data_IF_770411530439
#
_entry.id   IF_770411530439
#
_cell.length_a   1.000
_cell.length_b   1.000
_cell.length_c   1.000
_cell.angle_alpha   90.00
_cell.angle_beta   90.00
_cell.angle_gamma   90.00
#
_symmetry.space_group_name_H-M   'P 1'
#
loop_
_entity.id
_entity.type
_entity.pdbx_description
1 polymer ?
#
# COMPACT_ATOMS: atom_id res chain seq x y z
N UNK A 1 -3.97 -16.88 -17.18
CA UNK A 1 -2.35 -16.09 -16.74
C UNK A 1 -1.92 -16.81 -15.90
N UNK A 2 -0.57 -17.12 -15.86
CA UNK A 2 0.53 -17.41 -15.09
C UNK A 2 0.69 -16.07 -14.34
N UNK A 3 0.79 -16.54 -12.65
CA UNK A 3 0.97 -15.72 -11.85
C UNK A 3 2.49 -16.16 -11.17
N UNK A 4 3.33 -15.43 -10.50
CA UNK A 4 4.33 -15.58 -9.69
C UNK A 4 4.10 -15.11 -8.26
N UNK A 5 3.45 -15.69 -7.46
CA UNK A 5 3.07 -15.08 -6.29
C UNK A 5 4.01 -14.01 -5.35
N UNK A 6 5.46 -15.00 -5.21
CA UNK A 6 6.61 -14.44 -5.02
C UNK A 6 7.14 -13.46 -5.43
N UNK A 7 8.23 -12.96 -5.05
CA UNK A 7 9.78 -12.08 -5.47
C UNK A 7 11.20 -12.69 -4.09
N UNK A 8 11.84 -12.60 -4.84
CA UNK A 8 13.19 -13.06 -4.06
C UNK A 8 13.72 -11.65 -3.52
N UNK A 9 14.15 -11.02 -2.52
CA UNK A 9 14.35 -9.90 -1.74
C UNK A 9 15.83 -9.82 -1.04
N UNK A 10 17.14 -9.43 -1.28
CA UNK A 10 18.46 -9.37 -0.58
C UNK A 10 18.09 -7.58 -0.21
N UNK A 11 18.50 -8.16 1.04
CA UNK A 11 19.36 -7.01 2.01
C UNK A 11 20.51 -7.17 2.54
N UNK A 12 21.72 -6.86 1.47
CA UNK A 12 23.13 -6.58 1.64
C UNK A 12 23.62 -5.52 2.78
N UNK A 13 22.41 -4.72 3.43
CA UNK A 13 22.85 -3.88 4.97
C UNK A 13 23.67 -4.74 6.01
N UNK A 14 24.06 -3.61 6.92
CA UNK A 14 24.11 -4.37 8.52
C UNK A 14 23.18 -3.87 9.30
N UNK A 15 22.05 -3.63 8.53
CA UNK A 15 21.08 -3.46 9.17
C UNK A 15 19.44 -4.19 8.66
N UNK A 16 18.94 -3.92 9.83
CA UNK A 16 17.08 -4.55 9.03
C UNK A 16 16.45 -3.15 8.28
N UNK A 17 15.69 -3.63 7.22
CA UNK A 17 15.09 -2.91 6.07
C UNK A 17 14.01 -3.16 6.00
N UNK A 18 12.64 -1.99 6.53
CA UNK A 18 11.55 -2.11 5.82
C UNK A 18 11.14 -2.49 4.51
N UNK A 19 9.73 -2.62 4.45
CA UNK A 19 9.49 -2.76 3.01
C UNK A 19 7.72 -2.64 3.18
N UNK A 20 7.41 -1.55 3.07
CA UNK A 20 5.84 -1.16 3.51
C UNK A 20 5.04 -2.04 2.36
N UNK A 21 3.70 -2.38 3.29
CA UNK A 21 2.95 -2.93 2.45
C UNK A 21 2.04 -2.00 1.60
N UNK A 22 2.02 -2.33 0.00
CA UNK A 22 1.43 -1.71 -1.25
C UNK A 22 2.69 -0.97 -1.63
N UNK A 23 3.98 -0.94 -1.60
CA UNK A 23 4.88 -0.43 -2.54
C UNK A 23 5.19 -1.63 -3.49
N UNK A 24 5.22 -0.35 -4.74
CA UNK A 24 5.18 -0.97 -6.48
C UNK A 24 7.02 -0.95 -6.72
N UNK A 25 7.00 -2.58 -7.25
CA UNK A 25 7.97 -2.65 -7.30
C UNK A 25 7.71 -2.80 -9.13
N UNK A 26 8.34 -2.36 -9.90
CA UNK A 26 9.04 -2.14 -11.20
C UNK A 26 9.86 -3.12 -12.04
N UNK A 27 9.72 -3.55 -13.58
CA UNK A 27 10.84 -4.28 -14.04
C UNK A 27 9.84 -5.55 -14.08
N UNK A 28 10.28 -7.21 -13.84
CA UNK A 28 10.39 -8.00 -14.14
C UNK A 28 9.33 -8.80 -15.74
N UNK A 29 8.41 -10.10 -15.13
CA UNK A 29 7.61 -10.23 -16.24
C UNK A 29 6.35 -9.06 -16.22
N UNK A 30 6.19 -8.37 -15.06
CA UNK A 30 4.44 -7.82 -14.41
C UNK A 30 5.67 -6.89 -13.31
N UNK A 31 4.82 -5.63 -13.32
CA UNK A 31 5.05 -4.43 -12.44
C UNK A 31 4.08 -5.56 -10.96
N UNK A 32 4.23 -5.45 -10.01
CA UNK A 32 4.00 -5.99 -8.75
C UNK A 32 3.97 -4.72 -7.39
N UNK A 33 3.25 -5.32 -6.52
CA UNK A 33 2.87 -4.81 -5.53
C UNK A 33 3.27 -5.64 -4.16
N UNK A 34 4.12 -5.29 -3.24
CA UNK A 34 4.17 -5.57 -1.86
C UNK A 34 2.77 -6.07 -1.17
N UNK A 35 2.27 -7.45 -0.75
CA UNK A 35 1.16 -7.75 -0.07
C UNK A 35 0.82 -7.43 1.47
N UNK A 36 2.30 -7.07 1.52
CA UNK A 36 2.53 -6.87 3.63
C UNK A 36 3.34 -6.24 4.17
N UNK A 37 3.80 -5.43 4.90
CA UNK A 37 5.06 -4.83 5.26
C UNK A 37 5.85 -6.36 5.73
N UNK A 38 7.35 -5.86 5.51
CA UNK A 38 8.08 -7.03 5.77
C UNK A 38 9.77 -6.15 6.00
N UNK A 39 9.76 -6.57 7.37
CA UNK A 39 11.23 -5.95 8.01
C UNK A 39 12.43 -7.03 7.50
N UNK A 40 12.96 -6.52 6.27
CA UNK A 40 14.08 -7.79 6.34
C UNK A 40 14.98 -7.57 6.80
N UNK A 41 15.72 -8.91 7.49
CA UNK A 41 16.93 -8.90 8.42
C UNK A 41 18.18 -8.54 7.79
N UNK A 42 19.32 -7.94 8.12
CA UNK A 42 20.27 -7.75 8.00
C UNK A 42 21.34 -9.10 6.78
N UNK A 43 21.70 -8.52 6.14
CA UNK A 43 22.82 -9.80 4.96
C UNK A 43 21.43 -10.59 4.60
N UNK A 44 20.18 -10.77 5.02
CA UNK A 44 19.21 -12.01 4.19
C UNK A 44 18.90 -11.63 2.51
N UNK A 45 18.42 -12.80 1.96
CA UNK A 45 17.81 -12.94 1.40
C UNK A 45 16.43 -13.19 1.58
N UNK A 46 15.31 -13.00 1.52
CA UNK A 46 14.00 -13.62 1.67
C UNK A 46 13.06 -14.10 0.41
N UNK A 47 12.17 -15.00 0.62
CA UNK A 47 10.69 -14.25 -0.67
C UNK A 47 9.70 -13.79 0.07
N UNK A 48 9.62 -12.48 -0.60
CA UNK A 48 7.92 -11.74 -0.46
C UNK A 48 6.94 -11.81 -1.11
N UNK A 49 5.82 -11.99 -0.47
CA UNK A 49 4.49 -12.21 -1.09
C UNK A 49 4.44 -10.91 -2.02
N UNK A 50 3.91 -11.03 -3.22
CA UNK A 50 3.80 -9.79 -3.76
C UNK A 50 1.99 -10.19 -4.68
N UNK A 51 1.50 -8.99 -5.18
CA UNK A 51 0.54 -9.39 -6.45
C UNK A 51 1.38 -8.69 -7.69
N UNK A 52 0.38 -8.94 -8.85
CA UNK A 52 0.74 -8.32 -9.76
C UNK A 52 -0.06 -7.19 -10.44
N UNK A 53 -0.05 -5.81 -10.88
CA UNK A 53 -0.77 -4.68 -10.81
C UNK A 53 -0.74 -4.76 -12.19
N UNK A 54 -0.30 -5.36 -13.43
CA UNK A 54 -0.28 -5.59 -14.92
C UNK A 54 -0.38 -6.89 -15.25
N UNK A 55 -1.93 -6.84 -15.96
CA UNK A 55 -2.37 -8.08 -16.30
C UNK A 55 -1.98 -8.56 -17.49
N UNK A 56 -1.83 -7.66 -18.49
CA UNK A 56 -1.95 -8.27 -20.35
C UNK A 56 -0.43 -8.17 -20.20
N UNK A 57 0.82 -8.06 -19.56
CA UNK A 57 2.12 -7.97 -19.89
C UNK A 57 2.44 -9.59 -19.56
N UNK A 58 3.31 -10.31 -20.77
CA UNK A 58 4.17 -11.85 -19.65
C UNK A 58 5.78 -11.34 -20.18
N UNK A 59 6.41 -10.80 -20.15
CA UNK A 59 7.89 -10.70 -20.18
C UNK A 59 8.25 -9.44 -20.32
N UNK A 60 9.72 -9.38 -20.03
CA UNK A 60 10.86 -8.16 -19.72
C UNK A 60 11.90 -9.10 -19.46
N UNK A 61 12.40 -8.48 -17.82
CA UNK A 61 13.98 -8.93 -17.70
C UNK A 61 13.60 -9.41 -16.22
N UNK A 62 14.39 -10.46 -15.03
CA UNK A 62 14.09 -10.66 -14.29
C UNK A 62 14.47 -9.90 -13.13
N UNK A 63 14.58 -8.79 -13.56
CA UNK A 63 15.04 -7.79 -12.39
C UNK A 63 13.73 -6.87 -11.54
N UNK A 64 13.56 -6.42 -10.35
CA UNK A 64 13.07 -5.78 -10.31
C UNK A 64 13.77 -4.06 -9.57
N UNK A 65 13.22 -2.98 -9.34
CA UNK A 65 13.35 -1.84 -8.98
C UNK A 65 12.14 -1.41 -8.06
N UNK A 66 12.30 -0.57 -7.11
CA UNK A 66 12.08 0.37 -6.46
C UNK A 66 11.20 1.14 -7.07
N UNK A 67 10.25 1.41 -7.01
CA UNK A 67 9.26 2.52 -8.18
C UNK A 67 9.41 3.85 -7.54
N UNK A 68 9.71 4.02 -6.52
CA UNK A 68 9.58 4.93 -5.12
C UNK A 68 8.06 5.45 -4.87
N UNK A 69 6.68 4.76 -4.82
CA UNK A 69 5.64 4.52 -5.53
C UNK A 69 4.62 3.27 -4.83
N UNK A 70 3.61 4.05 -3.58
CA UNK A 70 2.94 3.08 -3.48
C UNK A 70 1.88 2.87 -3.90
N UNK A 71 0.92 1.85 -4.54
CA UNK A 71 -0.03 1.42 -5.14
C UNK A 71 -1.48 2.53 -4.56
N UNK A 72 -1.97 2.96 -5.31
CA UNK A 72 -3.60 3.53 -4.56
C UNK A 72 -4.57 2.51 -3.28
N UNK A 73 -5.02 3.44 -3.06
CA UNK A 73 -5.58 3.13 -1.89
C UNK A 73 -6.61 1.85 -2.31
N UNK A 74 -7.09 1.81 -3.16
CA UNK A 74 -7.99 0.77 -3.96
C UNK A 74 -7.54 -0.51 -4.31
N UNK A 75 -6.41 -0.54 -4.69
CA UNK A 75 -5.54 -1.62 -5.29
C UNK A 75 -4.76 -2.36 -3.54
N UNK A 76 -4.51 -1.42 -2.81
CA UNK A 76 -4.15 -1.61 -1.18
C UNK A 76 -5.17 -2.01 -0.82
N UNK A 77 -6.64 -2.02 -0.64
CA UNK A 77 -7.29 -2.32 0.30
C UNK A 77 -8.00 -3.95 -0.39
N UNK A 78 -8.10 -4.15 -1.48
CA UNK A 78 -8.57 -5.62 -2.45
C UNK A 78 -7.78 -6.11 -1.87
N UNK A 79 -6.43 -5.61 -2.11
CA UNK A 79 -5.07 -6.92 -2.08
C UNK A 79 -5.10 -7.23 -0.45
N UNK A 80 -5.48 -6.40 0.70
CA UNK A 80 -5.48 -6.32 2.07
C UNK A 80 -6.89 -7.34 2.31
N UNK A 81 -7.51 -6.94 1.33
CA UNK A 81 -8.93 -8.05 2.60
C UNK A 81 -8.35 -9.66 1.38
N UNK A 82 -7.92 -9.74 0.28
CA UNK A 82 -7.41 -11.01 -0.03
C UNK A 82 -6.31 -11.35 0.61
N UNK A 83 -5.41 -11.09 1.36
CA UNK A 83 -4.40 -11.36 2.38
C UNK A 83 -5.49 -12.21 3.28
N UNK A 84 -5.95 -11.03 3.85
CA UNK A 84 -6.82 -11.30 5.40
C UNK A 84 -7.32 -12.72 5.26
N UNK A 85 -8.71 -12.75 3.86
CA UNK A 85 -9.16 -14.17 3.65
C UNK A 85 -8.43 -15.28 3.27
N UNK A 86 -6.97 -15.09 2.57
CA UNK A 86 -6.33 -16.29 2.75
C UNK A 86 -5.74 -16.73 4.09
N UNK A 87 -5.60 -16.09 4.78
CA UNK A 87 -4.98 -16.42 6.47
C UNK A 87 -6.37 -16.82 7.14
N UNK A 88 -7.42 -16.45 6.88
CA UNK A 88 -8.44 -17.55 7.63
C UNK A 88 -8.23 -19.12 7.46
N UNK A 89 -7.67 -19.34 5.80
CA UNK A 89 -8.15 -20.70 5.90
C UNK A 89 -6.59 -21.84 5.48
N UNK A 90 -5.48 -20.85 5.41
CA UNK A 90 -4.08 -20.98 5.30
C UNK A 90 -3.07 -19.83 5.87
N UNK A 91 -1.85 -20.37 5.69
CA UNK A 91 -0.74 -19.34 6.44
C UNK A 91 -0.32 -18.35 5.12
N UNK A 92 -0.54 -18.77 4.34
CA UNK A 92 -0.52 -18.32 2.80
C UNK A 92 -1.09 -16.42 2.94
N UNK A 93 0.50 -15.70 2.47
CA UNK A 93 0.07 -14.33 2.54
C UNK A 93 -0.52 -13.64 0.84
N UNK A 94 -1.01 -14.62 0.34
CA UNK A 94 -1.01 -14.44 -1.20
C UNK A 94 -2.55 -13.64 -1.07
N UNK A 95 -2.83 -12.52 -1.18
CA UNK A 95 -3.81 -11.72 -2.27
C UNK A 95 -4.61 -12.17 -3.46
N UNK A 96 -6.28 -12.13 -3.36
CA UNK A 96 -6.72 -12.19 -4.79
C UNK A 96 -6.14 -11.52 -5.79
N UNK A 97 -5.88 -12.36 -6.57
CA UNK A 97 -5.19 -11.92 -7.86
C UNK A 97 -6.11 -10.96 -9.00
N UNK A 98 -7.48 -11.57 -8.63
CA UNK A 98 -8.19 -11.32 -9.60
C UNK A 98 -9.11 -9.81 -9.00
N UNK A 99 -9.06 -9.85 -7.53
CA UNK A 99 -9.63 -8.76 -7.06
C UNK A 99 -8.78 -7.21 -7.21
N UNK A 100 -7.23 -7.75 -7.23
CA UNK A 100 -5.98 -6.92 -7.38
C UNK A 100 -6.53 -6.22 -9.03
N UNK A 101 -6.12 -6.75 -9.87
CA UNK A 101 -6.40 -6.83 -11.22
C UNK A 101 -8.09 -6.26 -11.41
N UNK A 102 -8.87 -6.00 -10.74
CA UNK A 102 -9.98 -5.70 -11.09
C UNK A 102 -10.24 -4.38 -10.04
N UNK A 103 -9.53 -3.86 -9.24
CA UNK A 103 -9.09 -2.42 -8.79
C UNK A 103 -8.45 -2.04 -10.03
N UNK A 104 -7.41 -2.60 -10.63
CA UNK A 104 -6.85 -1.44 -11.65
C UNK A 104 -7.26 -1.40 -12.61
N UNK A 105 -8.39 -2.13 -13.07
CA UNK A 105 -9.28 -2.04 -14.34
C UNK A 105 -10.31 -0.97 -13.72
N UNK A 106 -10.88 -0.73 -12.82
CA UNK A 106 -11.34 0.04 -12.17
C UNK A 106 -11.26 1.42 -12.22
N UNK A 107 -10.07 1.64 -11.59
CA UNK A 107 -8.95 2.58 -11.53
C UNK A 107 -8.81 4.10 -13.23
N UNK A 108 -8.40 2.70 -13.98
CA UNK A 108 -8.42 2.87 -15.64
C UNK A 108 -9.68 3.56 -16.36
N UNK A 109 -10.77 2.67 -16.03
CA UNK A 109 -11.85 2.80 -16.58
C UNK A 109 -13.02 4.07 -16.07
N UNK A 110 -12.08 4.60 -14.47
CA UNK A 110 -13.12 5.30 -14.10
C UNK A 110 -12.55 6.58 -14.67
N UNK A 111 -11.17 6.79 -14.66
CA UNK A 111 -10.41 7.65 -15.53
C UNK A 111 -9.83 7.72 -17.27
N UNK A 112 -10.63 7.00 -17.84
CA UNK A 112 -10.84 6.92 -19.42
C UNK A 112 -9.46 6.73 -19.98
N UNK A 113 -8.30 6.35 -19.13
CA UNK A 113 -7.13 5.85 -19.78
C UNK A 113 -7.45 4.51 -20.72
N UNK A 114 -6.67 4.54 -21.81
CA UNK A 114 -6.08 3.51 -22.46
C UNK A 114 -5.42 2.85 -21.98
N UNK A 115 -5.30 1.40 -21.38
CA UNK A 115 -4.15 0.77 -21.51
C UNK A 115 -4.04 -0.72 -21.65
N UNK A 116 -3.43 -1.30 -22.57
CA UNK A 116 -3.44 -2.13 -23.54
C UNK A 116 -3.38 -2.98 -22.66
N UNK A 117 -2.11 -3.83 -21.28
CA UNK A 117 -2.12 -3.96 -20.85
C UNK A 117 -2.65 -4.32 -19.52
N UNK A 118 -3.66 -3.32 -19.08
CA UNK A 118 -3.99 -2.88 -17.72
C UNK A 118 -2.83 -2.74 -16.81
N UNK A 119 -2.15 -1.46 -17.18
CA UNK A 119 -1.03 -1.70 -15.93
C UNK A 119 -1.34 -0.21 -15.38
N UNK A 120 -0.78 -0.40 -13.95
CA UNK A 120 -1.39 0.48 -12.85
C UNK A 120 -0.32 1.59 -12.88
N UNK A 121 0.64 1.10 -14.01
CA UNK A 121 1.74 2.20 -14.06
C UNK A 121 1.25 3.67 -14.90
N UNK A 122 -0.03 3.04 -16.25
CA UNK A 122 -1.04 4.14 -16.86
C UNK A 122 -1.49 4.96 -15.81
N UNK A 123 -2.09 4.38 -14.72
CA UNK A 123 -2.52 5.40 -13.52
C UNK A 123 -1.87 6.45 -13.26
N UNK A 124 -0.42 6.34 -12.91
CA UNK A 124 0.96 7.04 -12.49
C UNK A 124 1.08 8.34 -13.52
N UNK A 125 1.45 7.61 -14.61
CA UNK A 125 1.66 8.42 -15.65
C UNK A 125 0.22 9.61 -15.94
N UNK A 126 -0.68 8.90 -16.13
CA UNK A 126 -1.82 9.87 -16.59
C UNK A 126 -1.82 10.96 -15.20
N UNK A 127 -1.40 10.48 -13.99
CA UNK A 127 -1.47 11.68 -12.84
C UNK A 127 -0.66 12.39 -13.03
N UNK A 128 0.89 12.45 -13.71
CA UNK A 128 1.64 13.20 -13.53
C UNK A 128 1.71 14.38 -15.48
N UNK A 129 0.45 13.85 -15.89
CA UNK A 129 0.42 14.53 -16.73
C UNK A 129 -0.77 15.76 -16.80
N UNK A 130 -1.65 15.42 -15.17
CA UNK A 130 -2.78 15.87 -15.37
C UNK A 130 -2.20 17.24 -14.60
N UNK A 131 -2.59 18.62 -14.76
CA UNK A 131 -2.08 19.59 -13.99
C UNK A 131 -2.18 19.70 -12.87
N UNK A 132 -3.43 19.19 -11.90
CA UNK A 132 -4.66 18.95 -10.80
C UNK A 132 -3.73 18.19 -9.91
N UNK A 133 -3.46 16.76 -10.34
CA UNK A 133 -2.74 15.93 -9.61
C UNK A 133 -1.19 16.13 -9.40
N UNK A 134 -0.44 16.29 -10.53
CA UNK A 134 0.42 16.88 -10.07
C UNK A 134 0.92 18.41 -9.23
N UNK A 135 0.11 18.85 -9.21
CA UNK A 135 0.58 20.34 -8.18
C UNK A 135 0.40 19.96 -7.31
N UNK A 136 -0.93 18.79 -6.78
CA UNK A 136 -1.77 17.96 -5.38
C UNK A 136 -0.07 17.90 -4.98
N UNK A 137 0.42 16.92 -5.62
CA UNK A 137 1.56 16.00 -5.18
C UNK A 137 2.74 16.54 -5.11
N UNK A 138 3.46 18.06 -5.78
CA UNK A 138 4.50 18.58 -5.69
C UNK A 138 4.58 19.33 -4.16
N UNK A 139 2.84 20.15 -4.35
CA UNK A 139 2.44 20.56 -2.58
C UNK A 139 2.66 19.85 -1.49
N UNK A 140 1.86 18.60 -1.51
CA UNK A 140 1.79 17.72 -0.72
C UNK A 140 3.28 17.26 0.05
N UNK A 141 3.96 16.91 -1.34
CA UNK A 141 5.73 16.64 -1.08
C UNK A 141 6.65 17.62 -0.30
N UNK A 142 6.21 18.94 -1.28
CA UNK A 142 7.11 20.01 -0.53
C UNK A 142 6.54 20.23 0.59
N UNK A 143 5.67 20.04 1.16
CA UNK A 143 5.09 20.60 2.73
C UNK A 143 5.83 19.77 4.17
N UNK A 144 5.76 18.71 3.56
CA UNK A 144 6.50 16.89 4.29
C UNK A 144 5.26 17.14 5.10
N UNK A 145 5.85 15.94 6.17
CA UNK A 145 5.07 15.93 7.42
C UNK A 145 5.39 17.00 8.51
N UNK A 146 5.13 17.36 9.34
CA UNK A 146 5.23 17.96 10.94
C UNK A 146 6.10 17.29 11.52
N UNK A 147 7.11 18.25 12.12
CA UNK A 147 8.20 17.13 13.28
C UNK A 147 7.44 16.57 13.88
N UNK A 148 8.01 15.44 14.90
CA UNK A 148 7.69 14.40 15.44
C UNK A 148 6.23 13.61 14.50
N UNK A 149 5.95 14.03 13.35
CA UNK A 149 4.68 13.28 12.97
C UNK A 149 4.87 11.70 12.66
N UNK A 150 4.29 10.81 12.84
CA UNK A 150 4.41 9.72 12.70
C UNK A 150 3.74 8.82 11.75
N UNK A 151 2.78 9.65 11.53
CA UNK A 151 1.78 9.02 10.72
C UNK A 151 0.62 10.37 9.85
N UNK A 152 -0.28 9.92 9.20
CA UNK A 152 -1.47 10.10 8.27
C UNK A 152 -2.58 10.09 8.05
N UNK A 153 -3.65 10.73 8.41
CA UNK A 153 -5.20 10.21 8.40
C UNK A 153 -5.39 10.43 6.84
N UNK A 154 -5.94 10.02 6.19
CA UNK A 154 -6.52 10.69 4.84
C UNK A 154 -7.78 10.41 4.75
N UNK A 155 -8.44 11.72 3.49
CA UNK A 155 -10.04 11.73 3.83
C UNK A 155 -10.65 12.10 2.49
N UNK A 156 -11.60 11.58 2.04
CA UNK A 156 -12.31 12.46 0.66
C UNK A 156 -13.45 13.04 1.41
N UNK A 157 -13.15 14.38 1.32
CA UNK A 157 -14.50 15.45 1.99
C UNK A 157 -14.19 15.21 3.43
N UNK A 158 -15.23 14.59 4.18
CA UNK A 158 -15.63 13.76 5.40
C UNK A 158 -14.96 12.90 5.69
N UNK A 159 -14.99 11.87 5.05
CA UNK A 159 -15.51 10.47 4.90
C UNK A 159 -13.52 10.03 5.18
N UNK A 160 -13.20 9.43 5.78
CA UNK A 160 -12.05 9.06 6.25
C UNK A 160 -11.87 7.71 5.53
N UNK A 161 -10.78 7.72 4.54
CA UNK A 161 -10.53 6.46 3.90
C UNK A 161 -9.57 5.47 4.10
N UNK A 162 -7.94 6.08 4.56
CA UNK A 162 -6.91 5.60 4.87
C UNK A 162 -6.34 5.84 6.27
N UNK A 163 -5.39 5.13 7.01
CA UNK A 163 -4.51 5.40 7.44
C UNK A 163 -3.85 5.34 7.33
N UNK A 164 -2.02 5.62 7.84
CA UNK A 164 -0.97 4.91 7.69
C UNK A 164 -0.45 5.46 9.02
N UNK A 165 0.39 5.00 9.39
CA UNK A 165 1.28 4.87 10.18
C UNK A 165 2.72 4.03 10.66
N UNK A 166 3.85 4.68 11.22
CA UNK A 166 5.55 4.64 11.12
C UNK A 166 5.93 4.66 12.71
N UNK A 167 6.92 3.70 12.66
CA UNK A 167 7.38 3.44 14.12
C UNK A 167 8.33 5.26 14.74
N UNK A 168 8.73 6.01 13.58
CA UNK A 168 9.03 7.17 13.69
C UNK A 168 8.88 7.98 12.41
N UNK A 169 9.23 9.48 13.37
CA UNK A 169 9.63 10.38 11.82
C UNK A 169 9.76 10.46 10.61
N UNK A 170 11.31 10.05 11.13
CA UNK A 170 12.11 9.52 10.08
C UNK A 170 11.84 8.26 9.02
N UNK A 171 11.52 7.58 9.28
CA UNK A 171 10.54 6.51 8.68
C UNK A 171 9.14 6.71 7.92
N UNK A 172 8.25 8.03 8.60
CA UNK A 172 7.43 8.33 7.55
C UNK A 172 8.21 9.49 6.97
N UNK A 173 8.92 10.00 6.30
CA UNK A 173 10.00 11.01 6.17
C UNK A 173 10.25 10.32 4.60
N UNK A 174 11.21 9.57 4.75
CA UNK A 174 11.33 8.28 4.01
C UNK A 174 10.50 7.83 3.07
N UNK A 175 9.19 7.68 3.65
CA UNK A 175 7.80 7.23 2.59
C UNK A 175 7.31 8.23 2.14
N UNK A 176 7.20 9.44 2.60
CA UNK A 176 6.16 10.31 2.64
C UNK A 176 5.61 10.91 1.17
N UNK A 177 7.23 10.69 -0.14
CA UNK A 177 6.74 10.88 -0.87
C UNK A 177 6.02 10.02 -2.34
N UNK A 178 6.43 8.21 -1.90
CA UNK A 178 5.75 7.61 -2.55
C UNK A 178 4.44 7.35 -1.89
N UNK A 179 4.05 8.04 -0.27
CA UNK A 179 2.69 7.99 -0.18
C UNK A 179 2.01 8.53 -0.60
N UNK A 180 2.15 10.02 -0.87
CA UNK A 180 1.34 10.85 -1.67
C UNK A 180 0.95 10.95 -2.64
N UNK A 181 2.12 10.56 -3.39
CA UNK A 181 1.89 9.87 -5.01
C UNK A 181 0.82 9.17 -5.24
N UNK A 182 0.47 7.81 -4.49
CA UNK A 182 -0.18 7.09 -4.53
C UNK A 182 -1.21 7.12 -3.91
N UNK A 183 -1.51 7.98 -2.95
CA UNK A 183 -3.08 8.45 -2.46
C UNK A 183 -3.63 9.65 -3.81
N UNK A 184 -2.65 10.48 -4.54
CA UNK A 184 -3.23 11.30 -5.17
C UNK A 184 -4.19 10.48 -6.38
N UNK A 185 -3.41 9.39 -6.70
CA UNK A 185 -4.28 8.65 -7.98
C UNK A 185 -5.42 8.29 -7.86
N UNK A 186 -6.06 8.14 -6.95
CA UNK A 186 -7.76 7.50 -6.27
C UNK A 186 -8.45 9.18 -5.56
N UNK A 187 -7.69 9.90 -6.01
CA UNK A 187 -8.81 11.33 -4.65
C UNK A 187 -9.40 11.94 -5.87
N UNK A 188 -10.66 12.18 -5.03
CA UNK A 188 -11.65 12.57 -5.99
C UNK A 188 -10.99 13.94 -6.77
N UNK A 189 -12.00 15.02 -7.17
CA UNK A 189 -11.73 16.17 -7.56
C UNK A 189 -12.00 17.12 -6.26
N UNK A 190 -12.20 18.25 -6.36
CA UNK A 190 -12.49 19.57 -5.59
C UNK A 190 -13.57 19.30 -4.84
N UNK A 191 -13.71 19.00 -3.45
CA UNK A 191 -14.64 18.81 -2.20
C UNK A 191 -14.46 19.86 -1.23
N UNK A 192 -15.42 20.41 -1.33
CA UNK A 192 -15.79 22.08 -0.27
C UNK A 192 -16.09 20.94 1.10
N UNK A 193 -15.38 19.90 1.32
CA UNK A 193 -15.76 19.61 2.85
C UNK A 193 -14.54 19.05 3.57
N UNK A 194 -14.34 19.57 4.60
CA UNK A 194 -13.39 19.17 5.42
C UNK A 194 -13.02 18.00 5.85
N UNK A 195 -12.21 17.15 6.61
CA UNK A 195 -12.01 15.91 7.66
C UNK A 195 -12.14 17.15 8.93
N UNK A 196 -12.59 15.47 9.64
CA UNK A 196 -12.62 15.83 11.54
C UNK A 196 -11.70 15.01 11.99
N UNK A 197 -10.80 15.90 12.80
CA UNK A 197 -10.28 14.90 13.97
C UNK A 197 -10.99 14.05 14.54
N UNK A 198 -12.11 14.08 15.35
CA UNK A 198 -12.84 13.42 15.49
C UNK A 198 -13.16 12.16 14.84
N UNK A 199 -13.14 12.55 13.65
CA UNK A 199 -13.89 11.19 12.38
C UNK A 199 -12.09 10.49 12.37
N UNK A 200 -11.05 11.31 11.99
CA UNK A 200 -9.95 10.12 12.22
C UNK A 200 -9.39 9.34 12.81
N UNK A 201 -9.92 10.01 14.46
CA UNK A 201 -9.41 8.77 15.86
C UNK A 201 -10.72 7.95 16.27
N UNK A 202 -12.05 8.18 15.75
CA UNK A 202 -13.03 7.03 15.82
C UNK A 202 -12.53 6.19 14.81
N UNK A 203 -11.88 5.92 13.84
CA UNK A 203 -11.20 5.12 12.47
C UNK A 203 -10.01 4.23 13.58
N UNK A 204 -9.30 5.06 13.80
CA UNK A 204 -7.60 4.58 14.93
C UNK A 204 -8.44 3.37 15.58
N UNK A 205 -9.44 4.08 16.52
CA UNK A 205 -9.94 3.13 17.35
C UNK A 205 -10.76 2.19 17.17
N UNK A 206 -10.98 2.04 15.78
CA UNK A 206 -12.16 1.35 15.16
C UNK A 206 -10.98 -0.25 14.93
N UNK A 207 -9.56 0.54 14.26
CA UNK A 207 -8.32 -0.59 13.62
C UNK A 207 -7.74 -1.12 14.87
N UNK A 208 -7.94 -0.80 16.27
CA UNK A 208 -7.04 -0.67 17.26
C UNK A 208 -8.47 -2.15 18.08
N UNK A 209 -9.98 -2.13 17.86
CA UNK A 209 -10.35 -2.56 18.30
C UNK A 209 -10.90 -3.74 17.69
N UNK A 210 -10.64 -3.88 16.44
CA UNK A 210 -11.14 -5.13 15.56
C UNK A 210 -10.85 -6.22 15.45
N UNK A 211 -11.20 -7.44 15.03
CA UNK A 211 -10.68 -8.64 15.05
C UNK A 211 -9.44 -8.73 14.46
N UNK A 212 -8.17 -9.62 15.13
CA UNK A 212 -7.09 -9.17 14.52
C UNK A 212 -6.73 -11.00 14.43
N UNK A 213 -6.06 -11.50 12.96
CA UNK A 213 -5.32 -12.55 12.97
C UNK A 213 -3.87 -12.22 12.87
N UNK A 214 -3.49 -12.47 14.03
CA UNK A 214 -1.90 -12.71 14.44
C UNK A 214 -0.89 -13.69 13.71
N UNK A 215 0.16 -13.04 12.73
CA UNK A 215 0.50 -14.45 11.95
C UNK A 215 2.35 -13.49 12.47
N UNK A 216 3.37 -14.48 12.41
CA UNK A 216 4.89 -14.46 11.80
C UNK A 216 5.07 -13.26 11.00
N UNK A 217 5.98 -12.78 10.87
CA UNK A 217 6.42 -11.88 9.74
C UNK A 217 7.19 -12.87 9.11
N UNK A 218 6.95 -12.28 7.46
CA UNK A 218 7.70 -12.64 6.68
C UNK A 218 9.23 -12.28 6.59
N UNK A 219 9.70 -11.09 7.34
CA UNK A 219 10.75 -11.07 7.56
C UNK A 219 10.82 -11.40 9.29
N UNK A 220 11.45 -10.53 9.93
CA UNK A 220 11.27 -9.96 11.26
C UNK A 220 9.96 -9.55 11.64
N UNK A 221 9.60 -9.99 12.89
CA UNK A 221 8.71 -9.44 13.50
C UNK A 221 7.27 -9.92 13.47
N UNK A 222 6.01 -9.46 13.62
CA UNK A 222 5.09 -10.00 14.16
C UNK A 222 3.74 -9.15 13.12
N UNK A 223 3.01 -9.97 12.16
CA UNK A 223 1.90 -9.28 11.58
C UNK A 223 0.65 -9.66 12.48
N UNK A 224 -0.25 -8.34 12.35
CA UNK A 224 -1.31 -8.55 12.63
C UNK A 224 -2.42 -7.88 11.10
N UNK A 225 -3.60 -8.59 10.86
CA UNK A 225 -4.49 -8.42 10.11
C UNK A 225 -5.83 -8.40 10.16
N UNK A 226 -6.45 -7.12 10.38
CA UNK A 226 -7.20 -6.55 10.79
C UNK A 226 -8.62 -6.66 9.46
N UNK A 227 -9.72 -6.88 10.01
CA UNK A 227 -10.88 -6.86 9.40
C UNK A 227 -12.57 -6.28 10.28
N UNK A 228 -13.19 -5.80 9.98
CA UNK A 228 -14.22 -5.41 10.43
C UNK A 228 -15.28 -5.64 8.86
N UNK A 229 -16.68 -5.04 9.63
CA UNK A 229 -17.45 -4.82 8.42
C UNK A 229 -17.32 -3.21 7.86
N UNK A 230 -16.52 -2.44 8.56
CA UNK A 230 -15.84 -0.92 7.94
C UNK A 230 -14.71 -0.51 7.61
N UNK A 231 -13.56 -1.62 7.90
CA UNK A 231 -12.41 -1.58 7.85
C UNK A 231 -11.72 -2.78 7.63
N UNK A 232 -11.04 -2.70 7.02
CA UNK A 232 -9.18 -3.47 6.70
C UNK A 232 -7.86 -2.83 7.26
N UNK A 233 -7.29 -3.86 7.73
CA UNK A 233 -5.60 -2.72 8.08
C UNK A 233 -4.66 -4.29 7.89
N UNK A 234 -3.52 -3.51 8.19
CA UNK A 234 -3.00 -4.60 8.18
C UNK A 234 -1.27 -3.91 9.12
N UNK A 235 -1.03 -4.34 10.46
CA UNK A 235 0.32 -4.06 10.81
C UNK A 235 1.37 -4.97 11.23
N UNK A 236 2.84 -4.27 11.09
CA UNK A 236 4.14 -5.12 11.32
C UNK A 236 4.35 -4.73 12.75
N UNK A 237 4.85 -5.19 13.63
CA UNK A 237 5.28 -5.16 14.71
C UNK A 237 6.61 -6.04 15.25
N UNK A 238 8.04 -5.37 15.75
CA UNK A 238 9.07 -6.25 16.05
C UNK A 238 9.54 -5.62 17.42
N UNK A 239 9.86 -6.82 18.11
CA UNK A 239 10.49 -6.50 19.95
C UNK A 239 8.93 -5.49 20.48
N UNK A 240 7.75 -5.75 20.36
CA UNK A 240 6.73 -5.27 21.49
C UNK A 240 6.36 -3.93 20.82
N UNK A 241 6.98 -3.33 19.69
CA UNK A 241 6.93 -1.81 19.16
C UNK A 241 6.54 -2.00 17.40
N UNK A 242 5.41 -0.89 17.34
CA UNK A 242 5.07 -0.78 15.82
C UNK A 242 6.37 -0.67 15.34
N UNK A 243 6.01 -1.29 13.65
CA UNK A 243 7.35 -1.04 12.71
C UNK A 243 6.59 0.09 12.05
N UNK A 244 5.18 -0.47 11.49
CA UNK A 244 4.09 0.07 10.31
C UNK A 244 2.70 -0.15 10.11
N UNK A 245 1.52 0.11 10.37
CA UNK A 245 0.46 -0.09 10.05
C UNK A 245 -0.46 0.77 8.66
N UNK A 246 -1.10 0.02 8.24
CA UNK A 246 -2.05 0.85 7.27
C UNK A 246 -3.54 0.26 7.38
N UNK A 247 -4.55 1.12 6.99
CA UNK A 247 -5.93 0.85 7.09
C UNK A 247 -6.69 1.35 6.21
N UNK A 248 -7.84 0.74 5.56
CA UNK A 248 -8.49 1.14 4.55
C UNK A 248 -10.36 1.23 4.90
N UNK A 249 -10.72 2.10 5.01
CA UNK A 249 -12.25 1.89 4.69
C UNK A 249 -12.83 1.36 3.96
N UNK A 250 -13.58 -0.04 4.15
CA UNK A 250 -14.48 -0.85 3.46
C UNK A 250 -15.43 -0.21 2.61
N UNK A 251 -16.65 0.61 3.36
CA UNK A 251 -17.20 1.72 3.02
C UNK A 251 -16.57 3.04 3.16
N UNK A 252 -16.24 3.67 1.59
CA UNK A 252 -15.81 4.82 1.58
C UNK A 252 -16.03 5.06 -0.30
#
# INVERSE_FOLDING_TARGET
NAEVPTLQVTNPNGHAVLIPEGQVLDGGHQTRTVNVSILVPAGATIDIPVSCVEAGRWGGGNSFTNSDRFANRRVRRAKMEGVRESLRHSDSKRSDQGAVWHAVDYELNRKGIHSPSANFRDIEDFAQRDNASAQAIQDLVRRGPLAGQQGVVIAHGQRIVNAELFATHEALLANWEALMRGIVLDAPGDHNLRPSATAALKFLSRLAKAEIITKPGVGLGTEEHVRSTRLVGHSLSFEGALVHASAFALAA
#
